data_IF_662926382516
#
_entry.id   IF_662926382516
#
_cell.length_a   1.000
_cell.length_b   1.000
_cell.length_c   1.000
_cell.angle_alpha   90.00
_cell.angle_beta   90.00
_cell.angle_gamma   90.00
#
_symmetry.space_group_name_H-M   'P 1'
#
loop_
_entity.id
_entity.type
_entity.pdbx_description
1 polymer ?
#
# COMPACT_ATOMS: atom_id res chain seq x y z
N UNK A 1 -15.54 -15.26 2.53
CA UNK A 1 -14.88 -14.42 2.08
C UNK A 1 -13.65 -14.11 3.36
N UNK A 2 -12.36 -14.03 2.81
CA UNK A 2 -10.97 -13.21 4.03
C UNK A 2 -10.84 -12.23 4.46
N UNK A 3 -10.37 -11.89 5.33
CA UNK A 3 -9.76 -10.92 5.41
C UNK A 3 -8.16 -10.89 5.63
N UNK A 4 -7.45 -10.54 4.73
CA UNK A 4 -5.70 -10.37 5.38
C UNK A 4 -5.23 -8.89 4.93
N UNK A 5 -4.07 -9.29 6.24
CA UNK A 5 -3.14 -7.79 6.26
C UNK A 5 -2.28 -8.26 5.22
N UNK A 6 -1.89 -6.81 4.29
CA UNK A 6 -1.31 -7.15 3.65
C UNK A 6 -0.38 -5.51 3.21
N UNK A 7 0.53 -5.81 2.62
CA UNK A 7 1.42 -4.79 2.35
C UNK A 7 1.36 -3.89 1.06
N UNK A 8 1.43 -3.09 1.04
CA UNK A 8 0.93 -2.19 -0.99
C UNK A 8 1.56 -1.13 -0.37
N UNK A 9 2.37 -0.73 -1.86
CA UNK A 9 3.29 0.56 -1.94
C UNK A 9 2.53 1.27 -2.94
N UNK A 10 2.50 2.62 -2.78
CA UNK A 10 1.23 3.47 -3.44
C UNK A 10 1.97 5.15 -2.93
N UNK A 11 1.21 6.10 -3.76
CA UNK A 11 1.73 7.23 -3.77
C UNK A 11 0.56 8.13 -2.22
N UNK A 12 0.76 9.12 -1.95
CA UNK A 12 -0.27 9.21 -0.54
C UNK A 12 -1.15 10.40 -1.08
N UNK A 13 -1.00 10.40 -2.81
CA UNK A 13 -2.71 10.77 -3.03
C UNK A 13 -3.50 9.79 -3.26
N UNK A 14 -2.86 8.45 -3.71
CA UNK A 14 -3.69 6.85 -3.90
C UNK A 14 -4.23 6.92 -1.86
N UNK A 15 -3.35 6.63 -1.37
CA UNK A 15 -3.70 6.53 0.18
C UNK A 15 -4.62 7.28 0.26
N UNK A 16 -4.45 8.49 0.65
CA UNK A 16 -5.80 9.15 0.90
C UNK A 16 -7.20 8.84 0.72
N UNK A 17 -7.14 8.87 -0.68
CA UNK A 17 -8.35 7.99 -2.05
C UNK A 17 -8.92 6.60 -1.05
N UNK A 18 -7.75 5.71 -0.87
CA UNK A 18 -8.35 4.50 0.01
C UNK A 18 -9.02 5.17 1.63
N UNK A 19 -8.12 6.32 2.42
CA UNK A 19 -8.57 6.48 3.37
C UNK A 19 -10.28 7.32 2.77
N UNK A 20 -10.97 7.63 2.22
CA UNK A 20 -11.90 8.50 1.95
C UNK A 20 -13.18 7.53 1.00
N UNK A 21 -12.68 6.41 0.67
CA UNK A 21 -13.55 5.66 -0.01
C UNK A 21 -13.71 4.29 0.80
N UNK A 22 -12.73 3.95 1.23
CA UNK A 22 -12.83 2.35 2.36
C UNK A 22 -12.33 1.09 1.47
N UNK A 23 -11.89 2.08 0.18
CA UNK A 23 -11.50 0.80 -0.82
C UNK A 23 -10.80 1.28 -1.36
N UNK A 24 -9.94 0.28 -2.24
CA UNK A 24 -8.75 -0.45 -3.25
C UNK A 24 -9.15 -0.86 -4.46
N UNK A 25 -8.55 0.30 -5.05
CA UNK A 25 -9.01 0.10 -6.91
C UNK A 25 -7.87 -0.52 -7.75
N UNK A 26 -8.58 -1.58 -8.48
CA UNK A 26 -7.49 -2.74 -9.22
C UNK A 26 -6.92 -1.31 -10.15
N UNK A 27 -5.84 -1.71 -10.84
CA UNK A 27 -5.13 -1.13 -12.03
C UNK A 27 -5.79 -1.90 -13.10
N UNK A 28 -4.90 -0.47 -14.07
CA UNK A 28 -5.98 -0.65 -15.73
C UNK A 28 -5.84 -2.20 -16.39
N UNK A 29 -5.07 -2.82 -15.70
CA UNK A 29 -4.81 -4.29 -16.33
C UNK A 29 -5.77 -5.48 -15.18
N UNK A 30 -6.97 -4.60 -14.58
CA UNK A 30 -7.33 -5.59 -13.77
C UNK A 30 -6.59 -5.81 -12.44
N UNK A 31 -5.33 -5.40 -11.94
CA UNK A 31 -4.75 -5.99 -10.97
C UNK A 31 -4.36 -5.07 -9.68
N UNK A 32 -4.36 -6.25 -8.40
CA UNK A 32 -3.72 -5.18 -7.17
C UNK A 32 -2.70 -5.92 -6.84
N UNK A 33 -1.45 -5.57 -6.69
CA UNK A 33 -0.31 -5.87 -6.10
C UNK A 33 0.03 -5.78 -4.80
N UNK A 34 0.60 -6.70 -3.65
CA UNK A 34 0.77 -6.51 -2.41
C UNK A 34 2.37 -7.46 -2.20
N UNK A 35 2.60 -7.12 -1.51
CA UNK A 35 3.83 -8.42 -0.27
C UNK A 35 2.98 -8.48 1.01
N UNK A 36 3.16 -9.90 0.71
CA UNK A 36 2.27 -11.14 2.56
C UNK A 36 3.05 -10.46 3.68
N UNK A 37 4.72 -10.29 3.45
CA UNK A 37 5.15 -10.71 4.47
C UNK A 37 6.13 -9.09 5.25
N UNK A 38 6.27 -8.62 4.26
CA UNK A 38 7.49 -7.63 4.03
C UNK A 38 7.03 -5.65 3.21
N UNK A 39 7.17 -4.83 4.12
CA UNK A 39 6.56 -3.65 3.57
C UNK A 39 8.00 -2.87 2.94
N UNK A 40 9.38 -3.45 3.17
CA UNK A 40 10.33 -2.87 2.61
C UNK A 40 9.93 -3.26 1.00
N UNK A 41 9.79 -4.10 0.49
CA UNK A 41 9.58 -4.72 -0.62
C UNK A 41 8.95 -4.30 -1.80
N UNK A 42 7.81 -3.53 -1.30
CA UNK A 42 7.01 -2.83 -1.83
C UNK A 42 7.19 -1.07 -1.84
N UNK A 43 7.89 -0.47 -0.92
CA UNK A 43 8.44 0.95 -0.70
C UNK A 43 9.36 1.25 -2.55
N UNK A 44 9.92 0.65 -3.11
CA UNK A 44 9.85 1.05 -4.33
C UNK A 44 8.68 1.67 -5.62
N UNK A 45 7.68 0.83 -5.32
CA UNK A 45 6.51 1.63 -6.05
C UNK A 45 5.76 2.22 -5.21
N UNK A 46 6.14 2.76 -4.21
CA UNK A 46 5.23 4.21 -3.31
C UNK A 46 6.12 5.02 -2.85
N UNK A 47 7.02 5.66 -4.28
CA UNK A 47 8.01 7.05 -4.46
C UNK A 47 6.66 8.29 -4.74
N UNK A 48 6.59 9.05 -3.98
CA UNK A 48 6.14 10.18 -4.02
C UNK A 48 6.55 11.67 -4.30
N UNK A 49 6.55 12.09 -5.16
CA UNK A 49 7.80 13.39 -5.75
C UNK A 49 7.65 14.73 -4.81
N UNK A 50 6.06 14.21 -5.22
CA UNK A 50 5.30 15.92 -4.13
C UNK A 50 5.24 16.13 -2.93
N UNK A 51 5.54 14.69 -2.11
CA UNK A 51 6.16 14.70 -0.44
C UNK A 51 7.29 14.31 -0.60
N UNK A 52 8.35 14.02 -1.43
CA UNK A 52 9.78 14.08 -1.55
C UNK A 52 9.99 12.93 -0.76
N UNK A 53 9.05 11.79 -0.74
CA UNK A 53 9.42 10.63 0.22
C UNK A 53 8.77 9.14 -0.55
N UNK A 54 8.87 8.25 -0.18
CA UNK A 54 8.25 6.79 -0.48
C UNK A 54 7.22 6.18 0.56
N UNK A 55 6.12 5.76 -0.04
CA UNK A 55 5.45 4.70 1.25
C UNK A 55 4.91 3.72 0.96
N UNK A 56 4.73 2.93 2.16
CA UNK A 56 4.27 1.79 2.07
C UNK A 56 3.20 1.47 3.08
N UNK A 57 2.02 1.47 2.85
CA UNK A 57 0.81 0.90 3.83
C UNK A 57 0.87 -0.59 4.27
N UNK A 58 0.18 -0.64 5.39
CA UNK A 58 -0.27 -1.61 5.78
C UNK A 58 -1.85 -1.81 5.66
N UNK A 59 -2.76 -2.44 4.99
CA UNK A 59 -3.65 -2.51 4.78
C UNK A 59 -4.29 -4.03 5.05
N UNK A 60 -5.58 -3.71 5.36
CA UNK A 60 -6.49 -4.96 6.19
C UNK A 60 -7.58 -4.80 4.25
N UNK A 61 -7.20 -6.06 3.41
CA UNK A 61 -8.24 -5.81 2.71
C UNK A 61 -9.33 -7.29 2.97
N UNK A 62 -10.42 -6.65 2.85
CA UNK A 62 -11.31 -7.94 2.59
C UNK A 62 -11.33 -8.53 0.69
N UNK A 63 -11.03 -9.96 0.64
CA UNK A 63 -10.98 -10.79 -0.32
C UNK A 63 -12.58 -11.85 -0.77
N UNK A 64 -12.98 -11.43 -1.57
CA UNK A 64 -13.96 -12.14 -2.05
C UNK A 64 -13.64 -13.72 -2.06
N UNK A 65 -14.04 -14.67 -2.12
CA UNK A 65 -13.32 -16.06 -2.54
C UNK A 65 -13.65 -16.20 -4.26
N UNK A 66 -13.88 -15.61 -4.67
CA UNK A 66 -13.94 -15.73 -6.06
C UNK A 66 -12.89 -15.16 -6.90
N UNK A 67 -11.91 -14.09 -5.91
CA UNK A 67 -10.82 -13.77 -6.82
C UNK A 67 -9.90 -14.65 -6.83
N UNK A 68 -9.12 -14.25 -8.04
CA UNK A 68 -8.01 -15.42 -8.39
C UNK A 68 -6.72 -14.38 -7.77
N UNK A 69 -6.35 -15.22 -6.99
CA UNK A 69 -5.02 -14.95 -6.54
C UNK A 69 -3.80 -15.77 -6.96
N UNK A 70 -3.07 -14.99 -7.35
CA UNK A 70 -2.04 -15.26 -7.66
C UNK A 70 -0.18 -15.13 -6.86
N UNK A 71 0.68 -16.11 -6.86
CA UNK A 71 1.58 -15.79 -5.74
C UNK A 71 2.85 -15.85 -7.04
N UNK A 72 3.28 -14.62 -7.24
CA UNK A 72 4.85 -14.64 -8.09
C UNK A 72 5.76 -14.00 -7.48
N UNK A 73 7.13 -14.61 -7.98
CA UNK A 73 8.55 -14.02 -7.62
C UNK A 73 8.39 -12.90 -8.28
N UNK A 74 9.29 -11.40 -8.17
CA UNK A 74 9.04 -10.55 -8.62
C UNK A 74 10.77 -9.88 -8.18
N UNK A 75 11.81 -9.37 -9.03
CA UNK A 75 13.03 -9.09 -8.42
C UNK A 75 12.55 -7.75 -7.27
N UNK A 76 13.16 -8.24 -6.16
CA UNK A 76 13.34 -7.56 -4.52
C UNK A 76 12.04 -8.11 -4.09
N UNK A 77 11.11 -9.05 -4.72
CA UNK A 77 10.09 -8.97 -3.57
C UNK A 77 9.50 -10.91 -4.11
N UNK A 78 10.33 -11.65 -3.54
CA UNK A 78 9.89 -12.51 -3.81
C UNK A 78 8.05 -13.29 -3.35
N UNK A 79 7.69 -12.16 -1.87
CA UNK A 79 5.93 -13.03 -2.02
C UNK A 79 4.84 -12.14 -2.56
N UNK A 80 5.70 -11.90 -3.48
CA UNK A 80 4.20 -10.88 -4.60
C UNK A 80 2.92 -12.03 -4.71
N UNK A 81 1.64 -11.10 -3.91
CA UNK A 81 0.55 -11.05 -4.46
C UNK A 81 0.01 -10.51 -5.49
N UNK A 82 -0.46 -11.32 -6.08
CA UNK A 82 -1.69 -10.28 -7.26
C UNK A 82 -3.16 -10.58 -7.01
N UNK A 83 -3.91 -10.11 -6.92
CA UNK A 83 -5.01 -10.08 -6.89
C UNK A 83 -5.80 -9.32 -8.22
N UNK A 84 -6.39 -10.45 -9.32
CA UNK A 84 -6.94 -10.14 -10.23
C UNK A 84 -8.14 -10.15 -9.79
N UNK A 85 -8.84 -8.81 -10.36
CA UNK A 85 -9.73 -8.23 -10.41
C UNK A 85 -10.86 -7.01 -11.16
N UNK A 86 -11.87 -6.97 -11.62
CA UNK A 86 -12.27 -5.54 -12.48
C UNK A 86 -13.15 -4.85 -10.89
N UNK A 87 -12.84 -5.22 -9.93
CA UNK A 87 -13.93 -4.88 -8.50
C UNK A 87 -13.00 -4.34 -7.92
N UNK A 88 -13.49 -2.83 -7.06
CA UNK A 88 -12.78 -2.54 -5.95
C UNK A 88 -13.12 -3.14 -4.97
N UNK A 89 -12.04 -4.03 -4.02
CA UNK A 89 -12.40 -4.19 -3.02
C UNK A 89 -12.20 -3.35 -1.82
N UNK A 90 -12.66 -3.75 -0.72
CA UNK A 90 -12.87 -2.78 0.86
C UNK A 90 -11.72 -3.30 1.34
N UNK A 91 -10.96 -2.01 1.91
CA UNK A 91 -9.97 -1.94 2.14
C UNK A 91 -9.90 -1.07 3.65
N UNK A 92 -8.68 -1.49 4.51
CA UNK A 92 -8.67 -0.56 5.98
C UNK A 92 -7.19 -0.06 5.59
N UNK A 93 -6.59 1.14 6.19
CA UNK A 93 -5.45 1.22 5.96
C UNK A 93 -4.89 1.43 7.86
N UNK A 94 -4.08 0.99 8.36
CA UNK A 94 -3.79 0.68 9.82
C UNK A 94 -2.37 1.12 9.83
N UNK A 95 -1.35 1.13 8.69
CA UNK A 95 -0.20 1.40 9.27
C UNK A 95 0.66 2.48 7.95
N UNK A 96 1.04 3.36 8.36
CA UNK A 96 1.42 3.94 7.00
C UNK A 96 3.38 3.83 7.35
N UNK A 97 4.34 3.50 6.49
CA UNK A 97 5.74 3.69 6.57
C UNK A 97 6.11 4.67 5.35
N UNK A 98 6.48 4.92 5.90
CA UNK A 98 7.32 6.71 5.26
C UNK A 98 9.03 6.14 4.89
N UNK A 99 9.86 6.21 3.84
CA UNK A 99 11.04 6.26 3.58
C UNK A 99 11.18 7.95 3.14
N UNK A 100 11.93 8.57 4.07
CA UNK A 100 12.42 9.41 3.13
C UNK A 100 13.96 10.42 3.34
N UNK A 101 14.49 11.10 2.71
CA UNK A 101 16.15 11.62 2.89
C UNK A 101 16.46 11.87 4.16
N UNK A 102 17.40 11.07 4.94
CA UNK A 102 17.97 11.80 5.82
C UNK A 102 19.37 11.96 5.82
N UNK A 103 20.07 12.42 6.89
CA UNK A 103 21.50 13.41 6.59
C UNK A 103 22.70 11.84 6.35
N UNK A 104 22.82 10.62 6.91
CA UNK A 104 23.23 9.83 6.54
C UNK A 104 22.76 8.42 5.67
N UNK A 105 21.38 9.07 4.86
CA UNK A 105 21.02 7.73 3.88
C UNK A 105 19.31 7.97 4.00
N UNK A 106 18.52 7.27 4.56
CA UNK A 106 17.67 7.09 4.44
C UNK A 106 16.81 6.58 5.71
N UNK A 107 15.75 7.41 6.36
CA UNK A 107 15.00 7.72 7.25
C UNK A 107 13.41 6.94 6.81
N UNK A 108 13.12 6.13 7.86
CA UNK A 108 12.08 5.28 7.94
C UNK A 108 11.35 5.66 9.30
N UNK A 109 9.74 6.26 8.81
CA UNK A 109 8.80 6.71 9.76
C UNK A 109 7.71 5.85 9.91
N UNK A 110 7.06 5.39 10.98
CA UNK A 110 5.94 4.10 11.31
C UNK A 110 4.81 5.56 11.92
N UNK A 111 3.80 5.53 11.02
CA UNK A 111 2.67 6.48 11.42
C UNK A 111 1.20 4.58 11.48
N UNK A 112 0.77 4.76 13.23
CA UNK A 112 -0.27 4.09 13.05
C UNK A 112 -1.33 4.63 13.16
N UNK A 113 -2.35 3.90 12.60
CA UNK A 113 -4.35 4.49 12.58
C UNK A 113 -4.67 5.59 11.45
N UNK A 114 -5.63 5.99 11.00
CA UNK A 114 -6.21 6.33 9.91
C UNK A 114 -6.10 7.91 10.09
N UNK A 115 -6.47 8.48 11.08
CA UNK A 115 -6.61 9.96 11.27
C UNK A 115 -5.13 10.68 11.04
N UNK A 116 -4.16 9.83 12.12
CA UNK A 116 -2.77 10.20 12.19
C UNK A 116 -1.99 10.24 11.00
N UNK A 117 -2.02 9.10 10.08
CA UNK A 117 -1.77 8.59 8.38
C UNK A 117 -2.47 10.12 7.62
N UNK A 118 -3.79 10.16 8.24
CA UNK A 118 -4.59 10.89 6.97
C UNK A 118 -3.66 12.55 7.15
N UNK A 119 -3.44 13.16 8.32
CA UNK A 119 -2.86 14.34 8.89
C UNK A 119 -1.25 14.13 8.45
N UNK A 120 -0.86 13.50 8.65
CA UNK A 120 0.67 13.68 8.07
C UNK A 120 0.90 13.35 6.31
N UNK A 121 0.17 12.89 5.54
CA UNK A 121 -0.56 13.05 3.91
C UNK A 121 -0.61 14.60 3.10
N UNK A 122 -1.58 14.64 4.49
CA UNK A 122 -2.32 16.41 4.41
C UNK A 122 -1.15 17.41 4.55
N UNK A 123 -0.13 17.51 5.64
CA UNK A 123 0.69 18.27 5.73
C UNK A 123 1.77 18.05 5.50
N UNK A 124 1.95 17.02 4.61
CA UNK A 124 3.53 16.91 3.66
C UNK A 124 2.73 17.55 2.05
N UNK A 125 1.94 18.19 1.78
CA UNK A 125 1.46 18.45 0.67
C UNK A 125 1.90 19.49 0.49
#
# INVERSE_FOLDING_TARGET
>A
MQVRQLYHGTTGDNILSILDSGKMNPSAQHEMFFSSSNWQTVLMYGADRKRGAAFAIKVAVTIPEHIIQLNASTPGNPDTLILQTIEPLPAQVLELYVRKPGGDGFEIERIFGELPIRNYLLQSS
#
